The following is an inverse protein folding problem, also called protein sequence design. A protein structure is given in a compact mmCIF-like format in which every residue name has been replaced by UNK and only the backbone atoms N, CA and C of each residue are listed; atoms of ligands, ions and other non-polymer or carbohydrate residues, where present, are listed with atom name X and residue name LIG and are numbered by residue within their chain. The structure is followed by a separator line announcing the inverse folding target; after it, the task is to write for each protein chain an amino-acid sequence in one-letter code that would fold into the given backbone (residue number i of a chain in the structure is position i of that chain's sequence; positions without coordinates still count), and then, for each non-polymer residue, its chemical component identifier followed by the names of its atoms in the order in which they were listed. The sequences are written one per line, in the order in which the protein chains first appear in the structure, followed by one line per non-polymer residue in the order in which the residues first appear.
data_IF_168558217096
#
_entry.id   IF_168558217096
#
_cell.length_a   1.000
_cell.length_b   1.000
_cell.length_c   1.000
_cell.angle_alpha   90.00
_cell.angle_beta   90.00
_cell.angle_gamma   90.00
#
_symmetry.space_group_name_H-M   'P 1'
#
loop_
_entity.id
_entity.type
_entity.pdbx_description
1 polymer ?
#
# COMPACT_ATOMS: atom_id res chain seq x y z
N UNK A 1 -15.28 0.95 3.12
CA UNK A 1 -15.06 -0.07 3.67
C UNK A 1 -13.55 -0.34 4.38
N UNK A 2 -12.37 -0.07 3.43
CA UNK A 2 -11.20 -0.37 3.74
C UNK A 2 -11.00 0.84 4.92
N UNK A 3 -11.60 1.66 4.97
CA UNK A 3 -11.01 3.24 6.20
C UNK A 3 -11.52 2.75 7.84
N UNK A 4 -12.73 1.74 7.68
CA UNK A 4 -13.05 1.05 8.89
C UNK A 4 -12.19 -0.01 9.03
N UNK A 5 -11.70 -0.78 8.35
CA UNK A 5 -10.95 -1.63 8.48
C UNK A 5 -9.63 -1.25 9.10
N UNK A 6 -9.14 -0.17 8.12
CA UNK A 6 -7.64 0.16 8.87
C UNK A 6 -8.10 1.19 10.82
N UNK A 7 -9.32 1.39 10.62
CA UNK A 7 -9.48 1.69 12.28
C UNK A 7 -9.44 0.65 13.36
N UNK A 8 -10.13 -0.45 12.66
CA UNK A 8 -10.27 -1.66 13.39
C UNK A 8 -9.00 -2.82 13.55
N UNK A 9 -8.24 -2.86 12.48
CA UNK A 9 -7.10 -3.17 12.30
C UNK A 9 -5.99 -2.42 12.14
N UNK A 10 -5.62 -1.44 12.89
CA UNK A 10 -4.29 -0.38 12.27
C UNK A 10 -3.42 -1.12 11.57
N UNK A 11 -2.66 -2.35 11.22
CA UNK A 11 -2.41 -3.19 11.12
C UNK A 11 -2.42 -4.09 10.28
N UNK A 12 -3.33 -3.68 9.66
CA UNK A 12 -3.89 -5.08 8.39
C UNK A 12 -2.64 -4.39 6.86
N UNK A 13 -1.85 -4.79 6.84
CA UNK A 13 -1.51 -4.26 5.42
C UNK A 13 -1.63 -4.54 4.24
N UNK A 14 -3.37 -5.68 4.27
CA UNK A 14 -3.84 -6.23 3.55
C UNK A 14 -4.31 -4.76 3.45
N UNK A 15 -5.28 -3.97 4.10
CA UNK A 15 -6.20 -3.03 3.94
C UNK A 15 -5.18 -1.56 3.37
N UNK A 16 -3.67 -1.27 3.72
CA UNK A 16 -3.71 -0.16 3.10
C UNK A 16 -2.96 -0.90 1.57
N UNK A 17 -2.73 -2.14 1.26
CA UNK A 17 -2.39 -2.31 -0.21
C UNK A 17 -3.85 -2.12 -1.06
N UNK A 18 -4.87 -2.05 -0.57
CA UNK A 18 -6.33 -2.10 -0.75
C UNK A 18 -6.27 -0.56 -1.09
N UNK A 19 -5.93 0.29 0.08
CA UNK A 19 -5.88 1.71 0.01
C UNK A 19 -4.94 2.24 -1.45
N UNK A 20 -3.72 1.56 -1.33
CA UNK A 20 -2.96 2.70 -2.57
C UNK A 20 -3.58 2.11 -3.66
N UNK A 21 -4.19 0.72 -4.15
CA UNK A 21 -4.57 0.54 -5.44
C UNK A 21 -5.78 1.59 -6.00
N UNK A 22 -6.55 1.74 -4.62
CA UNK A 22 -7.62 2.98 -4.93
C UNK A 22 -7.05 4.34 -5.30
N UNK A 23 -6.07 4.61 -4.34
CA UNK A 23 -5.40 5.94 -4.53
C UNK A 23 -4.81 6.04 -6.20
N UNK A 24 -4.57 4.50 -6.58
CA UNK A 24 -3.77 4.34 -8.14
C UNK A 24 -4.39 4.54 -8.72
N UNK A 25 -5.93 3.84 -8.79
CA UNK A 25 -7.07 4.20 -9.64
C UNK A 25 -8.37 5.59 -9.99
N UNK A 26 -7.77 6.41 -8.81
CA UNK A 26 -8.26 7.73 -8.59
C UNK A 26 -7.29 8.70 -9.37
N UNK A 27 -6.18 8.47 -9.44
CA UNK A 27 -5.03 9.10 -10.27
C UNK A 27 -3.94 9.51 -8.77
N UNK A 28 -4.44 9.34 -7.53
CA UNK A 28 -4.07 10.51 -6.63
C UNK A 28 -2.28 9.79 -6.31
N UNK A 29 -1.21 9.38 -7.11
CA UNK A 29 -0.23 8.76 -7.03
C UNK A 29 0.71 9.29 -6.12
N UNK A 30 0.55 9.91 -5.06
CA UNK A 30 1.19 10.62 -3.79
C UNK A 30 0.37 9.89 -2.62
N UNK A 31 -0.91 9.92 -2.44
CA UNK A 31 -1.47 9.50 -1.51
C UNK A 31 -1.22 7.63 -1.57
N UNK A 32 -1.33 6.97 -3.07
CA UNK A 32 -1.01 5.67 -3.13
C UNK A 32 0.73 5.37 -2.67
N UNK A 33 1.07 6.25 -2.90
CA UNK A 33 2.71 5.68 -2.98
C UNK A 33 2.97 5.78 -1.47
N UNK A 34 2.37 6.77 -0.92
CA UNK A 34 2.57 7.14 0.87
C UNK A 34 1.77 5.41 1.48
N UNK A 35 0.44 5.50 0.86
CA UNK A 35 -0.39 3.72 1.76
C UNK A 35 0.54 2.52 0.95
N UNK A 36 1.22 2.46 -0.01
CA UNK A 36 2.24 0.99 -0.58
C UNK A 36 3.77 1.46 0.43
N UNK A 37 3.85 2.75 0.61
CA UNK A 37 5.16 2.19 1.27
C UNK A 37 4.95 1.84 3.18
N UNK A 38 3.46 2.24 3.19
CA UNK A 38 3.28 1.89 4.98
C UNK A 38 2.94 0.66 4.44
N UNK A 39 2.35 -0.21 3.83
CA UNK A 39 2.47 -1.10 4.08
C UNK A 39 3.27 -2.18 3.62
N UNK A 40 4.38 -2.17 2.90
CA UNK A 40 5.86 -2.66 2.95
C UNK A 40 6.71 -2.49 4.24
N UNK A 41 6.50 -1.37 4.77
CA UNK A 41 7.09 -1.48 5.98
C UNK A 41 6.68 -1.95 7.23
N UNK A 42 5.44 -2.19 7.46
CA UNK A 42 4.59 -2.85 8.38
C UNK A 42 4.77 -4.44 7.91
N UNK A 43 4.35 -4.83 6.83
CA UNK A 43 5.16 -6.12 6.38
C UNK A 43 6.21 -6.54 6.87
N UNK A 44 7.22 -5.72 6.50
CA UNK A 44 8.74 -6.34 6.89
C UNK A 44 8.94 -6.28 8.17
N UNK A 45 8.45 -4.85 8.69
CA UNK A 45 8.43 -5.25 10.77
C UNK A 45 7.58 -6.46 11.24
N UNK A 46 6.70 -6.88 10.33
CA UNK A 46 5.61 -7.69 11.34
C UNK A 46 5.92 -9.30 10.66
N UNK A 47 7.14 -9.36 9.76
CA UNK A 47 8.07 -10.75 9.22
C UNK A 47 6.69 -11.35 8.39
N UNK A 48 5.60 -10.19 7.80
CA UNK A 48 4.51 -10.90 7.02
C UNK A 48 5.16 -10.98 5.38
N UNK A 49 5.35 -12.35 5.62
CA UNK A 49 6.66 -12.82 4.33
C UNK A 49 5.58 -12.78 3.41
N UNK A 50 3.58 -13.08 3.52
CA UNK A 50 3.58 -13.89 2.42
C UNK A 50 2.82 -12.27 1.74
N UNK A 51 2.67 -11.67 2.38
CA UNK A 51 2.39 -9.76 2.01
C UNK A 51 3.68 -8.96 1.80
N UNK A 52 4.51 -9.16 1.90
CA UNK A 52 6.15 -8.48 1.57
C UNK A 52 6.16 -8.32 -0.04
N UNK A 53 6.17 -9.70 -0.64
CA UNK A 53 6.58 -9.19 -2.26
C UNK A 53 5.34 -8.10 -2.25
N UNK A 54 3.91 -8.78 -2.44
CA UNK A 54 2.73 -8.23 -2.63
C UNK A 54 3.04 -6.48 -2.73
N UNK A 55 3.11 -6.35 -1.33
CA UNK A 55 3.38 -4.85 -1.17
C UNK A 55 4.38 -4.04 -1.68
N UNK A 56 5.62 -4.71 -1.91
CA UNK A 56 7.06 -4.56 -2.57
C UNK A 56 6.88 -4.15 -3.90
N UNK A 57 6.26 -4.83 -4.99
CA UNK A 57 5.49 -5.23 -5.85
C UNK A 57 4.60 -3.76 -6.68
N UNK A 58 3.65 -3.80 -5.64
CA UNK A 58 2.74 -2.78 -5.69
C UNK A 58 3.84 -0.96 -5.73
N UNK A 59 4.55 -0.92 -4.68
CA UNK A 59 5.67 0.35 -4.37
C UNK A 59 6.37 0.68 -5.73
N UNK A 60 6.35 -0.52 -6.20
CA UNK A 60 7.46 -0.52 -7.37
C UNK A 60 6.99 0.09 -8.70
N UNK A 61 5.33 -0.59 -9.02
CA UNK A 61 4.61 0.18 -9.58
C UNK A 61 4.51 1.38 -9.64
N UNK A 62 3.68 1.85 -8.29
CA UNK A 62 3.43 2.92 -8.29
C UNK A 62 4.64 4.02 -8.40
N UNK A 63 5.58 3.88 -7.78
CA UNK A 63 7.18 4.80 -8.28
C UNK A 63 7.50 4.37 -9.98
N UNK A 64 7.26 3.70 -10.45
CA UNK A 64 7.50 3.67 -11.73
C UNK A 64 6.16 4.53 -12.48
N UNK A 65 5.15 4.66 -12.20
CA UNK A 65 4.05 4.89 -13.11
C UNK A 65 4.51 6.97 -12.31
N UNK A 66 4.56 7.23 -11.11
CA UNK A 66 5.14 8.30 -10.51
C UNK A 66 6.13 9.14 -11.21
N UNK A 67 7.00 8.74 -11.40
CA UNK A 67 8.50 9.09 -12.11
C UNK A 67 8.71 9.22 -13.57
N UNK A 68 7.19 8.46 -14.33
CA UNK A 68 7.04 8.67 -15.79
C UNK A 68 6.53 9.72 -16.47
N UNK A 69 6.22 11.02 -15.18
CA UNK A 69 5.46 11.84 -15.66
C UNK A 69 5.96 13.49 -16.03
#
# INVERSE_FOLDING_TARGET
LLRRVVQEDPTAVNARIGLARLCVERGDHQDALMFAQDAYTLAKERQQLDLLPEAQQLLADIQKTTVSR
#
